data_IF_566335424289
#
_entry.id   IF_566335424289
#
_cell.length_a   1.000
_cell.length_b   1.000
_cell.length_c   1.000
_cell.angle_alpha   90.00
_cell.angle_beta   90.00
_cell.angle_gamma   90.00
#
_symmetry.space_group_name_H-M   'P 1'
#
loop_
_entity.id
_entity.type
_entity.pdbx_description
1 polymer ?
#
# COMPACT_ATOMS: atom_id res chain seq x y z
N UNK A 1 -35.62 11.43 -28.02
CA UNK A 1 -34.37 11.65 -28.31
C UNK A 1 -33.38 10.79 -27.24
N UNK A 2 -32.81 9.97 -27.59
CA UNK A 2 -32.08 9.61 -26.98
C UNK A 2 -30.28 9.90 -26.58
N UNK A 3 -29.56 10.13 -25.68
CA UNK A 3 -28.68 10.84 -25.28
C UNK A 3 -27.12 9.40 -25.33
N UNK A 4 -26.55 9.34 -27.27
CA UNK A 4 -25.83 8.76 -27.13
C UNK A 4 -24.62 9.17 -26.15
N UNK A 5 -24.31 8.22 -25.08
CA UNK A 5 -23.11 8.77 -23.91
C UNK A 5 -21.77 8.31 -25.72
N UNK A 6 -20.89 9.33 -25.21
CA UNK A 6 -19.71 9.24 -26.42
C UNK A 6 -19.16 8.52 -25.19
N UNK A 7 -18.72 6.68 -26.04
CA UNK A 7 -17.64 5.66 -25.82
C UNK A 7 -16.39 6.83 -26.09
N UNK A 8 -15.52 6.95 -25.45
CA UNK A 8 -14.49 7.37 -26.38
C UNK A 8 -13.64 6.18 -26.94
N UNK A 9 -13.40 6.71 -28.04
CA UNK A 9 -12.53 5.33 -28.49
C UNK A 9 -11.17 5.23 -28.04
N UNK A 10 -10.78 3.47 -27.63
CA UNK A 10 -9.67 3.80 -26.81
C UNK A 10 -8.30 3.99 -27.59
N UNK A 11 -7.82 4.76 -27.01
CA UNK A 11 -6.36 5.34 -27.39
C UNK A 11 -5.29 4.31 -27.56
N UNK A 12 -5.10 4.07 -29.00
CA UNK A 12 -4.47 3.14 -29.64
C UNK A 12 -2.63 3.40 -29.22
N UNK A 13 -1.72 3.05 -28.54
CA UNK A 13 -0.29 3.54 -28.42
C UNK A 13 0.52 2.75 -29.32
N UNK A 14 0.91 3.35 -30.27
CA UNK A 14 1.73 2.63 -31.31
C UNK A 14 1.10 1.49 -32.28
N UNK A 15 0.18 1.62 -32.14
CA UNK A 15 -1.16 0.52 -32.86
C UNK A 15 -0.82 -0.93 -32.44
N UNK A 16 0.45 -1.60 -31.10
CA UNK A 16 0.32 -2.30 -30.14
C UNK A 16 -0.73 -2.22 -28.76
N UNK A 17 -0.83 -1.96 -28.06
CA UNK A 17 -1.45 -1.73 -26.71
C UNK A 17 -2.41 -0.13 -26.76
N UNK A 18 -3.81 -1.32 -26.07
CA UNK A 18 -4.85 -0.24 -26.26
C UNK A 18 -5.07 0.02 -25.05
N UNK A 19 -4.79 1.58 -24.61
CA UNK A 19 -5.16 2.28 -23.61
C UNK A 19 -6.24 1.98 -22.53
N UNK A 20 -6.86 1.78 -20.97
CA UNK A 20 -8.16 1.82 -20.68
C UNK A 20 -7.78 2.56 -19.29
N UNK A 21 -8.48 2.52 -18.56
CA UNK A 21 -8.43 3.26 -17.10
C UNK A 21 -7.59 3.58 -16.83
N UNK A 22 -7.17 4.82 -16.01
CA UNK A 22 -6.09 5.47 -14.82
C UNK A 22 -5.97 4.09 -13.52
N UNK A 23 -5.02 3.99 -13.39
CA UNK A 23 -4.90 3.02 -12.39
C UNK A 23 -4.26 4.16 -11.15
N UNK A 24 -3.39 4.89 -11.58
CA UNK A 24 -2.60 5.94 -10.61
C UNK A 24 -1.99 6.90 -11.37
N UNK A 25 -2.10 8.26 -10.52
CA UNK A 25 -1.16 9.48 -10.59
C UNK A 25 -0.29 9.68 -10.11
N UNK A 26 1.30 10.35 -10.08
CA UNK A 26 1.96 11.05 -9.52
C UNK A 26 2.24 11.97 -9.80
N UNK A 27 3.04 12.74 -9.64
CA UNK A 27 3.57 13.96 -9.82
C UNK A 27 4.26 14.17 -10.90
N UNK A 28 5.06 13.09 -11.67
CA UNK A 28 5.50 13.40 -12.55
C UNK A 28 5.30 11.84 -13.52
N UNK A 29 4.20 11.25 -13.15
CA UNK A 29 4.07 9.85 -14.12
C UNK A 29 2.49 9.41 -13.96
N UNK A 30 1.81 9.60 -15.52
CA UNK A 30 0.08 8.63 -15.04
C UNK A 30 0.61 6.84 -15.03
N UNK A 31 -0.30 6.36 -14.56
CA UNK A 31 -0.40 4.41 -14.87
C UNK A 31 -1.64 4.36 -15.31
N UNK A 32 -1.73 3.39 -16.77
CA UNK A 32 -3.35 3.31 -16.70
C UNK A 32 -2.94 1.87 -16.81
N UNK A 33 -4.12 1.26 -16.74
CA UNK A 33 -4.21 -0.50 -17.24
C UNK A 33 -4.27 -0.16 -19.15
N UNK A 34 -3.92 -1.52 -19.52
CA UNK A 34 -3.12 -1.09 -21.34
C UNK A 34 -3.42 -2.91 -21.55
N UNK A 35 -3.55 -2.86 -22.63
CA UNK A 35 -4.11 -4.42 -23.09
C UNK A 35 -2.92 -4.43 -24.21
N UNK A 36 -2.21 -5.33 -24.51
CA UNK A 36 -1.10 -5.77 -25.30
C UNK A 36 -1.68 -6.48 -26.69
N UNK A 37 -2.03 -6.06 -27.82
CA UNK A 37 -3.08 -6.62 -28.67
C UNK A 37 -2.31 -7.49 -29.39
N UNK A 38 -1.53 -8.06 -29.72
CA UNK A 38 -0.66 -8.88 -29.94
C UNK A 38 -0.88 -10.17 -29.46
N UNK A 39 -0.79 -10.32 -28.37
CA UNK A 39 -0.94 -11.41 -27.26
C UNK A 39 -2.05 -11.51 -26.29
N UNK A 40 -2.67 -10.33 -26.38
CA UNK A 40 -3.97 -10.17 -25.39
C UNK A 40 -3.75 -10.04 -23.51
N UNK A 41 -2.41 -10.01 -23.40
CA UNK A 41 -1.51 -10.05 -21.71
C UNK A 41 -2.33 -8.14 -21.38
N UNK A 42 -2.70 -8.16 -20.08
CA UNK A 42 -2.75 -7.16 -19.48
C UNK A 42 -2.03 -6.48 -18.69
N UNK A 43 -1.34 -5.29 -19.15
CA UNK A 43 -0.05 -4.57 -18.29
C UNK A 43 -0.50 -3.20 -18.05
N UNK A 44 -0.01 -2.79 -16.78
CA UNK A 44 0.47 -1.33 -16.22
C UNK A 44 1.46 -0.62 -17.48
N UNK A 45 0.73 0.09 -17.71
CA UNK A 45 1.17 1.32 -18.75
C UNK A 45 1.90 2.54 -17.95
N UNK A 46 2.84 3.01 -17.61
CA UNK A 46 3.31 3.99 -16.68
C UNK A 46 3.59 5.23 -17.90
N UNK A 47 3.22 6.16 -18.22
CA UNK A 47 3.78 7.15 -18.99
C UNK A 47 4.62 8.35 -18.30
N UNK A 48 5.73 9.12 -18.82
CA UNK A 48 6.37 9.86 -18.06
C UNK A 48 6.97 10.78 -19.34
N UNK A 49 6.93 12.04 -19.45
CA UNK A 49 7.32 13.37 -20.34
C UNK A 49 8.87 13.69 -20.63
N UNK A 50 8.94 13.39 -21.91
CA UNK A 50 9.95 13.72 -22.54
C UNK A 50 11.02 15.01 -22.08
N UNK A 51 10.53 15.99 -22.30
CA UNK A 51 10.88 17.23 -21.84
C UNK A 51 11.72 17.08 -20.86
N UNK A 52 11.18 16.73 -19.74
CA UNK A 52 11.49 16.43 -18.37
C UNK A 52 12.67 15.84 -18.13
N UNK A 53 13.13 14.67 -19.05
CA UNK A 53 14.02 13.49 -19.28
C UNK A 53 15.62 14.03 -19.75
N UNK A 54 15.28 14.87 -20.78
CA UNK A 54 16.93 15.05 -21.53
C UNK A 54 17.51 16.65 -20.74
N UNK A 55 16.65 16.98 -19.66
CA UNK A 55 17.51 18.20 -19.14
C UNK A 55 18.61 18.23 -18.35
N UNK A 56 19.29 17.08 -18.23
CA UNK A 56 20.03 16.54 -17.03
C UNK A 56 21.39 15.56 -17.51
N UNK A 57 21.89 15.68 -19.00
CA UNK A 57 23.04 15.09 -19.06
C UNK A 57 22.92 13.64 -18.74
N UNK A 58 22.62 13.22 -18.01
CA UNK A 58 22.41 11.69 -17.34
C UNK A 58 21.77 10.54 -18.12
N UNK A 59 21.27 10.98 -19.47
CA UNK A 59 20.54 9.72 -20.67
C UNK A 59 21.27 8.38 -20.19
N UNK A 60 22.00 8.24 -20.92
CA UNK A 60 23.55 7.05 -20.96
C UNK A 60 23.26 6.38 -19.55
N UNK A 61 23.38 7.14 -18.66
CA UNK A 61 22.73 5.88 -17.43
C UNK A 61 21.55 5.72 -17.36
N UNK A 62 20.58 6.28 -17.78
CA UNK A 62 18.83 6.07 -17.55
C UNK A 62 18.90 4.80 -18.45
N UNK A 63 19.21 5.17 -19.44
CA UNK A 63 19.57 4.35 -20.88
C UNK A 63 19.73 2.78 -20.36
N UNK A 64 20.89 2.45 -19.51
CA UNK A 64 21.86 1.44 -19.32
C UNK A 64 21.16 0.80 -17.97
N UNK A 65 20.44 1.75 -16.91
CA UNK A 65 19.63 0.78 -16.00
C UNK A 65 18.28 0.28 -16.48
N UNK A 66 17.85 0.89 -17.48
CA UNK A 66 16.68 0.42 -18.40
C UNK A 66 16.69 -0.36 -18.75
N UNK A 67 18.04 -0.85 -19.35
CA UNK A 67 18.21 -2.13 -20.18
C UNK A 67 18.47 -3.29 -19.86
N UNK A 68 18.80 -3.31 -18.18
CA UNK A 68 19.38 -4.35 -17.19
C UNK A 68 17.92 -4.70 -16.50
N UNK A 69 16.92 -3.60 -16.06
CA UNK A 69 15.27 -3.97 -15.89
C UNK A 69 14.69 -4.58 -17.01
N UNK A 70 14.87 -4.82 -18.41
CA UNK A 70 14.44 -5.23 -19.22
C UNK A 70 14.92 -6.61 -19.17
N UNK A 71 16.03 -7.40 -18.32
CA UNK A 71 16.19 -8.42 -18.89
C UNK A 71 16.20 -8.91 -16.91
N UNK A 72 15.70 -8.47 -15.87
CA UNK A 72 15.65 -8.64 -14.42
C UNK A 72 14.38 -9.58 -14.48
N UNK A 73 14.63 -10.42 -13.93
CA UNK A 73 13.28 -11.62 -13.57
C UNK A 73 13.51 -11.86 -11.99
N UNK A 74 13.01 -11.86 -11.25
CA UNK A 74 12.70 -11.67 -9.59
C UNK A 74 11.34 -11.85 -9.40
N UNK A 75 11.36 -13.05 -9.11
CA UNK A 75 9.18 -13.32 -8.46
C UNK A 75 8.65 -11.75 -7.13
N UNK A 76 9.69 -11.18 -6.51
CA UNK A 76 9.60 -9.90 -5.67
C UNK A 76 9.76 -8.50 -7.00
N UNK A 77 9.98 -8.42 -8.20
CA UNK A 77 10.39 -7.26 -8.55
C UNK A 77 9.21 -7.68 -9.93
N UNK A 78 8.80 -6.22 -10.12
CA UNK A 78 8.06 -6.13 -11.08
C UNK A 78 8.24 -5.95 -12.14
N UNK A 79 8.12 -6.58 -13.56
CA UNK A 79 9.10 -6.64 -14.23
C UNK A 79 8.62 -5.71 -15.87
N UNK A 80 9.55 -5.47 -15.92
CA UNK A 80 9.30 -4.34 -17.65
C UNK A 80 9.61 -5.52 -18.64
N UNK A 81 8.26 -4.95 -19.47
CA UNK A 81 8.19 -6.02 -20.80
C UNK A 81 8.68 -5.14 -21.46
N UNK A 82 8.18 -3.62 -21.56
CA UNK A 82 8.79 -3.41 -22.77
C UNK A 82 9.27 -1.58 -22.45
N UNK A 83 9.81 -0.77 -23.38
CA UNK A 83 9.91 0.74 -23.42
C UNK A 83 9.42 1.26 -25.02
N UNK A 84 8.94 1.70 -24.62
CA UNK A 84 8.07 2.73 -25.95
C UNK A 84 8.53 4.37 -25.90
N UNK A 85 8.91 4.77 -27.17
CA UNK A 85 8.89 6.79 -27.01
C UNK A 85 8.37 7.03 -28.11
N UNK A 86 7.94 8.25 -27.92
CA UNK A 86 7.24 9.09 -28.62
C UNK A 86 7.64 10.51 -29.04
N UNK A 87 7.70 11.62 -29.54
CA UNK A 87 8.14 12.63 -29.44
C UNK A 87 8.46 13.18 -28.20
N UNK A 88 7.26 13.48 -27.28
CA UNK A 88 7.32 14.25 -26.18
C UNK A 88 7.10 13.42 -24.75
N UNK A 89 7.25 11.86 -25.09
CA UNK A 89 6.86 10.67 -24.06
C UNK A 89 7.32 9.63 -24.30
N UNK A 90 7.85 9.05 -22.68
CA UNK A 90 8.29 7.70 -22.72
C UNK A 90 7.28 6.75 -21.73
N UNK A 91 7.07 5.67 -22.49
CA UNK A 91 6.10 5.05 -21.90
C UNK A 91 6.41 3.27 -21.57
N UNK A 92 6.26 2.65 -20.69
CA UNK A 92 6.96 1.47 -19.73
C UNK A 92 5.59 0.73 -19.78
N UNK A 93 6.07 -0.54 -20.45
CA UNK A 93 4.75 -1.03 -20.41
C UNK A 93 5.70 -2.81 -19.30
N UNK A 94 4.72 -2.71 -18.13
CA UNK A 94 5.15 -3.42 -17.00
C UNK A 94 4.14 -4.51 -16.65
N UNK A 95 4.22 -5.32 -15.59
CA UNK A 95 3.90 -5.92 -14.93
C UNK A 95 2.23 -5.36 -14.31
N UNK A 96 1.47 -6.21 -14.33
CA UNK A 96 -0.27 -5.17 -14.14
C UNK A 96 -0.37 -5.84 -12.66
N UNK A 97 0.16 -5.66 -11.63
CA UNK A 97 0.02 -6.55 -9.94
C UNK A 97 -1.19 -5.56 -9.56
N UNK A 98 -2.16 -6.94 -9.17
CA UNK A 98 -3.41 -6.89 -8.28
C UNK A 98 -3.75 -6.33 -7.44
N UNK A 99 -3.30 -6.88 -6.24
CA UNK A 99 -3.26 -7.10 -5.05
C UNK A 99 -3.13 -5.62 -3.95
N UNK A 100 -2.78 -4.42 -4.99
CA UNK A 100 -2.84 -3.21 -4.13
C UNK A 100 -1.08 -2.85 -3.67
N UNK A 101 -1.87 -1.77 -2.79
CA UNK A 101 0.02 -1.74 -1.87
C UNK A 101 -0.11 -2.01 -1.04
N UNK A 102 1.01 -2.70 -0.36
CA UNK A 102 1.27 -3.43 0.72
C UNK A 102 0.72 -2.73 2.05
N UNK A 103 0.86 -1.46 2.24
CA UNK A 103 0.51 -0.48 3.10
C UNK A 103 -0.83 -0.02 3.33
N UNK A 104 -1.88 -0.09 2.61
CA UNK A 104 -3.20 -0.12 2.33
C UNK A 104 -3.81 -1.32 3.40
N UNK A 105 -2.93 -2.70 3.12
CA UNK A 105 -3.36 -3.92 3.94
C UNK A 105 -3.54 -3.13 5.21
N UNK A 106 -1.96 -2.91 5.62
CA UNK A 106 -1.59 -2.46 6.58
C UNK A 106 -2.53 -1.53 7.86
N UNK A 107 -3.13 -0.56 7.47
CA UNK A 107 -3.44 0.44 7.57
C UNK A 107 -4.40 0.23 8.82
N UNK A 108 -4.74 -0.98 8.99
CA UNK A 108 -5.29 -1.65 10.51
C UNK A 108 -4.51 -1.85 11.82
N UNK A 109 -3.34 -1.19 11.35
CA UNK A 109 -2.37 -1.13 12.49
C UNK A 109 -1.02 -1.33 12.44
N UNK A 110 -0.27 -2.45 13.07
CA UNK A 110 1.20 -2.70 12.84
C UNK A 110 0.97 -4.26 12.56
N UNK A 111 2.43 -4.82 11.97
CA UNK A 111 2.22 -6.58 11.49
C UNK A 111 2.60 -7.16 12.66
N UNK A 112 2.52 -8.26 12.88
CA UNK A 112 3.30 -9.26 13.49
C UNK A 112 4.90 -9.48 13.23
N UNK A 113 5.85 -9.82 13.95
CA UNK A 113 7.21 -9.95 13.88
C UNK A 113 7.37 -10.60 12.59
N UNK A 114 7.00 -12.06 12.56
CA UNK A 114 6.77 -12.86 11.69
C UNK A 114 5.90 -12.78 10.26
N UNK A 115 5.44 -12.26 10.25
CA UNK A 115 4.64 -11.15 8.99
C UNK A 115 5.88 -10.34 8.43
N UNK A 116 6.10 -9.45 9.15
CA UNK A 116 7.16 -8.44 8.41
C UNK A 116 8.24 -8.58 8.22
N UNK A 117 8.91 -10.11 8.82
CA UNK A 117 9.83 -10.65 8.39
C UNK A 117 9.73 -11.07 7.17
N UNK A 118 8.70 -12.13 6.92
CA UNK A 118 8.50 -12.44 5.30
C UNK A 118 8.70 -11.43 4.59
N UNK A 119 7.92 -10.49 4.63
CA UNK A 119 7.54 -9.15 3.60
C UNK A 119 9.41 -8.03 3.59
N UNK A 120 9.98 -8.19 4.50
CA UNK A 120 11.26 -7.60 4.61
C UNK A 120 12.40 -8.58 3.65
N UNK A 121 12.32 -10.20 4.23
CA UNK A 121 12.93 -11.25 3.27
C UNK A 121 12.65 -11.14 2.08
N UNK A 122 11.59 -10.95 1.57
CA UNK A 122 11.11 -10.79 -0.45
C UNK A 122 11.92 -9.08 -0.75
N UNK A 123 11.85 -8.14 0.43
CA UNK A 123 11.73 -6.71 -0.02
C UNK A 123 13.88 -6.64 -0.14
N UNK A 124 14.62 -7.12 0.14
CA UNK A 124 15.83 -7.86 0.87
C UNK A 124 16.47 -8.27 -0.41
N UNK A 125 15.59 -9.43 -0.78
CA UNK A 125 16.09 -10.30 -1.95
C UNK A 125 15.90 -9.64 -3.28
N UNK A 126 15.03 -8.83 -3.27
CA UNK A 126 14.37 -8.16 -4.67
C UNK A 126 15.39 -6.69 -4.83
N UNK A 127 16.18 -6.48 -3.48
CA UNK A 127 16.73 -4.96 -3.54
C UNK A 127 18.28 -5.91 -3.64
N UNK A 128 18.92 -6.60 -3.29
CA UNK A 128 20.12 -7.56 -3.41
C UNK A 128 20.22 -7.94 -5.06
N UNK A 129 19.15 -8.44 -5.39
CA UNK A 129 19.14 -8.89 -6.86
C UNK A 129 19.48 -7.27 -7.94
N UNK A 130 18.96 -6.65 -7.99
CA UNK A 130 19.22 -4.95 -8.48
C UNK A 130 20.84 -4.91 -8.07
N UNK A 131 20.75 -4.33 -6.73
CA UNK A 131 22.06 -4.17 -6.80
C UNK A 131 23.61 -4.79 -7.07
N UNK A 132 23.39 -5.97 -7.36
CA UNK A 132 23.98 -7.06 -7.79
C UNK A 132 24.48 -6.62 -9.32
N UNK A 133 23.57 -6.08 -9.93
CA UNK A 133 23.63 -6.18 -11.24
C UNK A 133 23.44 -3.88 -11.54
N UNK A 134 24.14 -3.66 -10.36
CA UNK A 134 24.14 -2.00 -10.43
C UNK A 134 22.95 -1.06 -10.81
N UNK A 135 22.18 -1.73 -10.32
CA UNK A 135 21.21 -0.86 -10.16
C UNK A 135 20.21 -0.53 -8.97
N UNK A 136 20.36 0.68 -8.63
CA UNK A 136 19.76 1.12 -7.15
C UNK A 136 18.38 1.69 -7.46
N UNK A 137 17.43 1.20 -6.47
CA UNK A 137 16.10 2.03 -6.04
C UNK A 137 16.16 3.77 -6.43
N UNK A 138 17.22 4.03 -5.13
CA UNK A 138 16.63 5.30 -4.50
C UNK A 138 15.66 6.25 -3.99
N UNK A 139 14.50 5.80 -4.72
CA UNK A 139 13.20 6.37 -3.99
C UNK A 139 12.40 5.45 -3.47
N UNK A 140 12.85 3.79 -2.66
CA UNK A 140 12.03 3.22 -2.31
C UNK A 140 11.06 4.08 -0.95
N UNK A 141 9.87 3.50 -1.27
CA UNK A 141 9.00 3.77 -0.03
C UNK A 141 7.49 2.90 0.27
N UNK A 142 6.83 3.22 0.93
CA UNK A 142 5.63 2.47 0.64
C UNK A 142 4.24 2.28 -0.79
N UNK A 143 4.68 3.43 -1.65
CA UNK A 143 4.16 2.93 -2.49
C UNK A 143 4.84 2.21 -3.48
N UNK A 144 5.55 2.24 -3.20
CA UNK A 144 6.70 1.36 -4.45
C UNK A 144 6.12 -0.24 -4.15
N UNK A 145 5.74 -0.52 -3.08
CA UNK A 145 5.88 -1.62 -2.16
C UNK A 145 4.25 -2.44 -2.49
N UNK A 146 3.87 -3.18 -3.94
CA UNK A 146 3.01 -3.96 -3.81
C UNK A 146 2.60 -5.28 -3.93
N UNK A 147 1.37 -6.12 -4.01
CA UNK A 147 1.13 -7.28 -3.51
C UNK A 147 0.51 -8.04 -4.83
N UNK A 148 0.91 -8.85 -5.12
CA UNK A 148 0.41 -10.09 -5.96
C UNK A 148 -0.81 -10.67 -5.57
N UNK A 149 -1.82 -11.42 -6.43
CA UNK A 149 -2.84 -11.79 -6.13
C UNK A 149 -2.84 -13.12 -4.50
N UNK A 150 -1.72 -13.36 -4.54
CA UNK A 150 -1.07 -14.65 -3.89
C UNK A 150 -0.44 -14.13 -2.61
N UNK A 151 -0.25 -12.61 -2.56
CA UNK A 151 -0.20 -11.36 -1.32
C UNK A 151 1.22 -11.64 -0.88
N UNK A 152 2.24 -11.94 -2.17
CA UNK A 152 3.65 -11.74 -2.04
C UNK A 152 3.78 -10.15 -2.53
N UNK A 153 5.63 -9.92 -2.11
CA UNK A 153 5.64 -8.51 -2.37
C UNK A 153 5.90 -8.23 -3.92
N UNK A 154 5.93 -7.15 -4.50
CA UNK A 154 6.41 -6.68 -5.77
C UNK A 154 6.74 -5.60 -5.83
N UNK A 155 8.25 -4.92 -5.88
CA UNK A 155 8.92 -4.09 -5.87
C UNK A 155 8.52 -3.57 -7.47
N UNK A 156 7.91 -2.29 -7.30
CA UNK A 156 7.99 -1.82 -8.83
C UNK A 156 9.09 -0.58 -8.70
N UNK A 157 9.13 0.28 -10.03
CA UNK A 157 9.79 1.33 -9.94
C UNK A 157 11.86 1.37 -10.21
N UNK A 158 11.96 0.00 -9.50
CA UNK A 158 13.63 0.08 -10.19
C UNK A 158 14.12 0.39 -11.33
N UNK A 159 15.32 1.09 -11.21
CA UNK A 159 15.95 1.58 -12.44
C UNK A 159 15.03 2.68 -13.49
N UNK A 160 13.66 3.20 -12.80
CA UNK A 160 12.81 4.13 -13.20
C UNK A 160 12.84 5.53 -12.19
N UNK A 161 13.31 5.15 -11.08
CA UNK A 161 13.90 6.21 -10.13
C UNK A 161 14.96 7.55 -10.03
N UNK A 162 15.48 6.83 -11.10
CA UNK A 162 16.49 7.61 -11.68
C UNK A 162 16.34 8.26 -12.52
N UNK A 163 15.32 8.36 -13.02
CA UNK A 163 14.27 9.73 -13.73
C UNK A 163 13.89 10.74 -12.80
N UNK A 164 13.28 10.29 -11.83
CA UNK A 164 12.60 10.92 -10.96
C UNK A 164 13.45 11.51 -10.33
N UNK A 165 14.70 10.85 -9.75
CA UNK A 165 15.73 11.64 -9.04
C UNK A 165 16.26 12.87 -9.59
N UNK A 166 16.64 12.93 -10.99
CA UNK A 166 17.27 13.68 -11.73
C UNK A 166 15.98 14.80 -11.77
N UNK A 167 15.22 14.91 -12.22
CA UNK A 167 13.60 15.92 -12.49
C UNK A 167 13.21 16.52 -10.60
N UNK A 168 13.94 16.01 -9.67
CA UNK A 168 13.97 16.93 -8.38
C UNK A 168 15.70 18.01 -8.55
N UNK A 169 15.84 18.26 -9.17
CA UNK A 169 16.80 19.03 -9.25
C UNK A 169 16.91 20.51 -9.63
N UNK A 170 15.93 20.51 -9.99
CA UNK A 170 15.14 22.27 -9.69
C UNK A 170 15.35 23.25 -8.93
N UNK A 171 16.35 22.94 -7.74
CA UNK A 171 16.15 23.37 -6.50
C UNK A 171 15.55 23.78 -5.45
N UNK A 172 14.24 23.42 -5.76
CA UNK A 172 12.47 23.66 -5.08
C UNK A 172 12.77 22.16 -4.16
N UNK A 173 12.83 21.97 -2.89
CA UNK A 173 12.11 21.08 -2.25
C UNK A 173 10.82 20.89 -2.70
N UNK A 174 10.45 20.19 -3.56
CA UNK A 174 9.27 19.83 -4.51
C UNK A 174 9.06 18.05 -3.63
N UNK A 175 8.33 18.62 -2.10
CA UNK A 175 7.96 17.76 -1.60
C UNK A 175 6.65 18.21 -0.86
N UNK A 176 5.63 18.62 -1.99
CA UNK A 176 4.51 18.94 -2.07
C UNK A 176 3.58 17.87 -1.20
N UNK A 177 4.37 16.34 -1.40
CA UNK A 177 3.03 15.06 -1.12
C UNK A 177 3.82 14.04 -0.91
N UNK A 178 5.07 13.93 -0.61
CA UNK A 178 5.80 12.87 -0.17
C UNK A 178 6.72 13.19 1.20
N UNK A 179 6.36 11.68 1.56
CA UNK A 179 7.23 12.46 3.25
C UNK A 179 8.50 11.46 3.32
N UNK A 180 9.50 12.86 3.41
CA UNK A 180 11.12 12.65 3.88
C UNK A 180 11.49 11.76 4.43
N UNK A 181 10.10 10.96 5.09
CA UNK A 181 11.20 10.36 6.93
C UNK A 181 11.49 9.08 5.60
N UNK A 182 11.32 8.74 4.44
CA UNK A 182 11.94 7.50 3.85
C UNK A 182 13.75 7.32 3.41
N UNK A 183 13.65 8.89 3.33
CA UNK A 183 15.11 9.15 2.22
C UNK A 183 16.19 9.34 3.30
N UNK A 184 17.47 8.73 3.18
CA UNK A 184 18.42 9.22 3.86
C UNK A 184 19.24 10.64 4.09
N UNK A 185 20.19 10.25 4.71
CA UNK A 185 20.74 11.71 5.63
C UNK A 185 21.48 12.65 4.42
N UNK A 186 22.47 11.53 3.80
CA UNK A 186 23.20 11.83 3.16
C UNK A 186 22.86 12.34 1.49
N UNK A 187 21.23 11.53 1.01
CA UNK A 187 20.15 12.04 0.22
C UNK A 187 20.13 13.41 -0.10
N UNK A 188 19.20 13.69 1.22
CA UNK A 188 19.11 14.84 1.83
C UNK A 188 19.99 16.19 1.45
N UNK A 189 21.33 15.87 2.03
CA UNK A 189 22.03 16.63 2.06
C UNK A 189 23.05 17.36 0.56
N UNK A 190 22.16 16.63 -0.60
CA UNK A 190 22.95 16.78 -2.18
C UNK A 190 24.06 16.66 -2.55
N UNK A 191 24.67 15.94 -2.08
CA UNK A 191 26.09 15.16 -2.26
C UNK A 191 25.90 14.30 -3.24
N UNK A 192 26.78 13.73 -4.20
CA UNK A 192 26.48 12.19 -4.85
C UNK A 192 26.38 11.27 -3.66
N UNK A 193 25.50 10.43 -3.17
CA UNK A 193 25.95 8.86 -2.78
C UNK A 193 26.05 8.05 -3.56
N UNK A 194 26.07 7.01 -2.26
CA UNK A 194 26.13 5.29 -2.71
C UNK A 194 24.20 5.00 -2.37
N UNK A 195 24.04 4.91 -3.81
CA UNK A 195 22.78 4.21 -4.18
C UNK A 195 21.93 2.97 -3.35
N UNK A 196 23.20 2.12 -3.04
CA UNK A 196 22.78 0.75 -1.99
C UNK A 196 22.67 1.07 -0.83
N UNK A 197 23.83 2.14 -0.15
CA UNK A 197 23.36 2.39 1.25
C UNK A 197 22.05 3.41 1.06
N UNK A 198 21.48 4.28 0.51
CA UNK A 198 20.13 4.93 0.33
C UNK A 198 19.13 3.84 0.31
N UNK A 199 19.21 2.83 -0.48
CA UNK A 199 18.16 1.87 -0.46
C UNK A 199 18.07 1.00 0.85
N UNK A 200 19.11 1.16 1.30
CA UNK A 200 19.04 -0.16 2.89
C UNK A 200 18.68 0.91 3.96
N UNK A 201 18.80 1.91 3.77
CA UNK A 201 18.23 2.88 4.88
C UNK A 201 17.00 2.95 4.50
N UNK A 202 16.28 3.10 3.38
CA UNK A 202 14.58 3.24 3.10
C UNK A 202 14.55 1.67 3.57
N UNK A 203 14.78 0.90 3.63
CA UNK A 203 14.56 -0.80 4.05
C UNK A 203 14.23 -0.39 5.22
N UNK A 204 15.38 0.37 6.30
CA UNK A 204 15.36 -0.02 7.34
C UNK A 204 13.46 1.22 8.43
N UNK A 205 13.24 2.30 7.39
CA UNK A 205 12.33 2.68 7.47
C UNK A 205 11.10 2.04 7.48
N UNK A 206 10.95 1.31 5.96
CA UNK A 206 9.53 0.32 5.62
C UNK A 206 9.66 -1.01 6.77
N UNK A 207 11.04 -1.48 7.47
CA UNK A 207 10.74 -2.33 8.27
C UNK A 207 10.34 -1.93 9.88
N UNK A 208 10.69 -0.83 10.10
CA UNK A 208 10.53 -0.04 11.10
C UNK A 208 9.02 0.23 11.36
N UNK A 209 8.03 0.63 10.00
CA UNK A 209 7.27 1.29 9.66
C UNK A 209 6.10 -0.62 10.00
N UNK A 210 6.34 -1.44 9.10
CA UNK A 210 5.98 -2.69 9.20
C UNK A 210 5.42 -3.44 10.36
N UNK A 211 6.19 -3.09 11.50
CA UNK A 211 6.65 -3.56 12.94
C UNK A 211 5.78 -2.09 14.00
N UNK A 212 5.77 -1.12 13.41
CA UNK A 212 6.04 -0.18 14.85
C UNK A 212 4.20 0.37 14.23
N UNK A 213 3.78 0.12 12.64
CA UNK A 213 2.32 0.87 12.27
C UNK A 213 2.64 2.82 12.48
N UNK A 214 4.10 3.03 12.76
CA UNK A 214 4.02 4.54 12.51
C UNK A 214 5.51 5.08 12.04
N UNK A 215 6.22 6.20 11.90
CA UNK A 215 7.20 6.50 10.80
C UNK A 215 8.25 6.72 12.21
N UNK A 216 10.02 5.98 12.19
CA UNK A 216 11.12 6.21 13.17
C UNK A 216 11.27 7.71 12.91
N UNK A 217 10.97 8.77 12.32
CA UNK A 217 11.24 10.06 12.07
C UNK A 217 10.26 10.59 11.62
N UNK A 218 9.74 11.30 12.69
CA UNK A 218 7.81 12.31 12.91
C UNK A 218 8.35 13.51 13.64
N UNK A 219 8.11 14.60 13.25
CA UNK A 219 7.64 15.93 13.81
C UNK A 219 6.96 16.87 13.40
N UNK A 220 6.30 17.62 14.11
CA UNK A 220 5.39 18.57 13.03
C UNK A 220 6.28 20.01 12.85
N UNK A 221 7.21 19.75 13.13
CA UNK A 221 8.34 21.04 12.92
C UNK A 221 8.99 20.16 11.83
N UNK A 222 9.30 20.59 10.28
CA UNK A 222 10.28 19.72 9.84
C UNK A 222 11.51 19.32 9.86
N UNK A 223 12.20 20.92 10.61
CA UNK A 223 13.06 20.90 10.96
C UNK A 223 13.46 20.30 11.85
N UNK A 224 12.88 20.10 12.57
CA UNK A 224 13.37 19.25 13.84
C UNK A 224 13.20 17.51 13.68
N UNK A 225 12.03 17.48 12.92
CA UNK A 225 12.21 16.07 11.97
C UNK A 225 13.53 16.00 11.10
N UNK A 226 14.23 16.57 10.53
CA UNK A 226 14.92 16.58 9.69
C UNK A 226 16.39 16.21 10.49
N UNK A 227 16.39 16.82 11.60
CA UNK A 227 17.49 16.98 12.69
C UNK A 227 17.47 15.76 13.25
N UNK A 228 16.20 14.98 13.41
CA UNK A 228 16.27 13.46 14.35
C UNK A 228 16.51 12.70 12.92
N UNK A 229 16.44 12.99 11.60
CA UNK A 229 17.13 12.01 10.52
C UNK A 229 18.42 12.35 10.25
N UNK A 230 18.96 13.31 10.31
CA UNK A 230 20.50 13.60 10.34
C UNK A 230 21.29 12.98 11.85
N UNK A 231 20.37 12.53 12.93
CA UNK A 231 21.30 11.74 14.15
C UNK A 231 20.75 10.78 14.14
N UNK A 232 20.24 9.88 13.60
CA UNK A 232 19.63 8.77 13.81
C UNK A 232 18.97 8.66 14.88
N UNK A 233 17.90 9.70 15.68
CA UNK A 233 17.09 9.79 16.42
C UNK A 233 15.98 9.29 16.51
N UNK A 234 15.82 7.73 16.90
CA UNK A 234 14.28 7.46 16.78
C UNK A 234 14.22 6.19 18.05
N UNK A 235 12.91 5.94 18.60
CA UNK A 235 12.74 5.01 19.52
C UNK A 235 12.00 3.94 19.21
N UNK A 236 12.60 3.11 19.55
CA UNK A 236 11.87 1.41 19.31
C UNK A 236 10.84 1.21 19.86
N UNK A 237 9.80 0.98 19.85
CA UNK A 237 8.60 0.70 20.71
C UNK A 237 8.83 -0.59 21.60
N UNK A 238 8.53 -1.14 22.86
CA UNK A 238 8.72 -1.65 23.70
C UNK A 238 8.18 -3.18 23.40
N UNK A 239 7.20 -3.53 22.33
CA UNK A 239 7.04 -4.39 21.55
C UNK A 239 7.95 -5.22 20.77
N UNK A 240 9.14 -4.34 20.50
CA UNK A 240 10.08 -4.96 19.35
C UNK A 240 10.81 -6.22 20.35
N UNK A 241 11.05 -7.02 19.37
CA UNK A 241 11.95 -8.08 20.36
C UNK A 241 13.61 -7.22 19.83
N UNK A 242 14.12 -7.29 21.16
CA UNK A 242 15.78 -7.17 21.16
C UNK A 242 16.70 -7.36 19.75
N UNK A 243 16.14 -8.75 18.88
CA UNK A 243 16.78 -9.33 17.83
C UNK A 243 16.39 -7.71 16.39
N UNK A 244 15.14 -7.69 16.75
CA UNK A 244 14.20 -6.65 15.47
C UNK A 244 14.94 -5.18 15.75
N UNK A 245 15.18 -4.83 17.16
CA UNK A 245 15.46 -3.70 17.60
C UNK A 245 17.22 -3.68 17.27
N UNK A 246 17.84 -4.10 17.09
CA UNK A 246 19.60 -4.13 17.10
C UNK A 246 19.43 -4.31 15.14
N UNK A 247 18.63 -4.70 14.38
CA UNK A 247 18.82 -4.54 13.12
C UNK A 247 18.59 -3.35 12.68
N UNK A 248 17.63 -2.79 13.08
CA UNK A 248 16.93 -1.41 12.81
C UNK A 248 18.11 -0.67 12.85
N UNK A 249 18.78 -0.24 14.23
CA UNK A 249 19.54 0.68 15.05
C UNK A 249 20.52 0.27 13.74
N UNK A 250 20.90 -1.35 13.30
CA UNK A 250 22.20 -0.91 12.02
C UNK A 250 21.54 -0.58 10.26
N UNK A 251 20.19 -0.94 10.27
CA UNK A 251 19.96 -0.08 9.01
C UNK A 251 19.75 1.34 9.46
N UNK A 252 19.44 2.06 9.97
CA UNK A 252 19.24 3.34 10.27
C UNK A 252 20.44 4.03 10.89
N UNK A 253 21.69 3.70 10.22
CA UNK A 253 22.74 4.27 11.17
C UNK A 253 23.13 5.47 10.23
N UNK A 254 22.96 6.31 10.51
CA UNK A 254 23.18 7.92 9.36
C UNK A 254 24.07 8.39 9.09
N UNK A 255 25.37 7.24 9.26
CA UNK A 255 26.64 7.04 8.72
C UNK A 255 26.44 6.53 7.74
N UNK A 256 26.81 6.27 6.14
CA UNK A 256 25.99 5.69 4.75
C UNK A 256 27.58 4.58 4.92
N UNK A 257 29.16 5.20 5.60
CA UNK A 257 29.73 4.21 5.68
C UNK A 257 29.75 2.87 6.55
N UNK A 258 29.41 3.32 7.64
CA UNK A 258 28.91 2.44 8.72
C UNK A 258 27.62 1.49 8.78
N UNK A 259 26.59 2.23 8.11
CA UNK A 259 25.47 1.52 7.52
C UNK A 259 26.03 0.11 7.29
N UNK A 260 25.34 -1.18 7.84
CA UNK A 260 25.28 -2.07 7.34
C UNK A 260 24.96 -2.51 5.98
N UNK A 261 25.83 -3.50 5.50
CA UNK A 261 25.73 -4.17 4.25
C UNK A 261 24.49 -5.25 4.17
N UNK A 262 23.74 -5.93 2.74
CA UNK A 262 23.17 -6.82 2.54
C UNK A 262 23.48 -7.88 3.23
N UNK A 263 25.19 -7.93 2.89
CA UNK A 263 24.99 -9.60 3.43
C UNK A 263 24.89 -9.71 5.01
N UNK A 264 25.03 -8.50 5.36
CA UNK A 264 25.19 -8.39 6.94
C UNK A 264 23.78 -8.44 7.46
N UNK A 265 22.92 -7.81 6.71
CA UNK A 265 21.63 -7.83 6.88
C UNK A 265 21.19 -9.70 7.12
N UNK A 266 21.36 -10.33 5.48
CA UNK A 266 20.81 -11.44 5.10
C UNK A 266 21.19 -12.96 6.60
N UNK A 267 22.65 -12.13 7.07
CA UNK A 267 23.56 -13.32 8.35
C UNK A 267 22.96 -12.91 9.34
N UNK A 268 22.05 -11.90 9.86
CA UNK A 268 21.15 -11.64 10.91
C UNK A 268 20.77 -12.64 11.70
N UNK A 269 20.34 -12.84 12.32
CA UNK A 269 19.97 -13.41 13.43
C UNK A 269 18.22 -13.30 13.41
N UNK A 270 18.01 -12.00 13.39
CA UNK A 270 16.68 -11.32 12.99
C UNK A 270 15.92 -12.19 11.30
N UNK A 271 16.77 -11.98 10.68
CA UNK A 271 16.58 -12.24 9.31
C UNK A 271 16.24 -14.08 9.04
N UNK A 272 17.54 -14.89 9.71
CA UNK A 272 17.41 -15.90 9.57
C UNK A 272 16.17 -16.46 10.20
N UNK A 273 15.95 -16.09 10.92
CA UNK A 273 14.75 -16.88 11.93
C UNK A 273 13.68 -17.43 10.89
N UNK A 274 13.62 -18.92 10.67
CA UNK A 274 13.01 -19.43 10.22
C UNK A 274 11.57 -19.68 10.85
N UNK A 275 10.46 -18.99 9.39
CA UNK A 275 9.34 -19.60 10.37
C UNK A 275 9.43 -20.97 10.05
N UNK A 276 9.39 -22.01 11.30
CA UNK A 276 9.21 -23.04 11.29
C UNK A 276 7.97 -23.47 10.97
N UNK A 277 7.51 -23.70 9.97
CA UNK A 277 6.35 -25.08 9.54
C UNK A 277 6.23 -25.86 10.56
N UNK A 278 5.95 -25.38 11.70
CA UNK A 278 4.87 -26.56 12.26
C UNK A 278 4.04 -27.02 11.50
N UNK A 279 3.91 -27.94 11.11
CA UNK A 279 2.77 -28.59 10.76
C UNK A 279 1.54 -28.20 11.03
N UNK A 280 0.97 -27.03 10.49
CA UNK A 280 -0.42 -26.21 10.32
C UNK A 280 -0.56 -26.98 10.15
N UNK A 281 -1.35 -28.43 9.39
CA UNK A 281 -2.54 -28.94 9.11
C UNK A 281 -3.17 -27.65 8.64
N UNK A 282 -4.11 -27.57 7.87
CA UNK A 282 -5.27 -26.21 7.31
C UNK A 282 -6.12 -25.58 8.41
N UNK A 283 -5.74 -26.63 9.67
CA UNK A 283 -6.92 -26.33 11.13
C UNK A 283 -6.05 -25.03 11.61
N UNK A 284 -4.81 -24.29 11.37
CA UNK A 284 -4.80 -23.45 12.26
C UNK A 284 -4.85 -22.23 11.73
N UNK A 285 -5.01 -22.25 10.31
CA UNK A 285 -5.48 -21.24 9.62
C UNK A 285 -7.39 -21.21 9.43
N UNK A 286 -7.90 -22.19 10.07
CA UNK A 286 -8.74 -22.52 9.93
C UNK A 286 -9.93 -22.84 11.14
N UNK A 287 -9.49 -21.85 12.29
CA UNK A 287 -9.66 -22.08 13.69
C UNK A 287 -10.29 -20.88 13.79
N UNK A 288 -10.60 -19.80 12.86
CA UNK A 288 -11.87 -18.98 12.61
C UNK A 288 -13.12 -19.26 11.89
N UNK A 289 -13.11 -20.48 10.70
CA UNK A 289 -13.77 -20.69 9.77
C UNK A 289 -14.85 -21.72 10.03
N UNK A 290 -14.89 -22.37 11.01
CA UNK A 290 -16.01 -23.60 12.08
C UNK A 290 -16.93 -22.91 12.34
N UNK A 291 -17.46 -21.84 12.78
CA UNK A 291 -18.73 -21.35 13.19
C UNK A 291 -19.58 -20.23 11.97
N UNK A 292 -19.79 -20.76 10.86
CA UNK A 292 -21.11 -20.50 9.81
C UNK A 292 -22.08 -20.19 10.61
N UNK A 293 -22.61 -18.65 10.95
CA UNK A 293 -23.84 -17.79 10.60
C UNK A 293 -23.57 -16.55 10.95
N UNK A 294 -23.69 -15.54 10.32
CA UNK A 294 -23.79 -13.95 10.56
C UNK A 294 -23.48 -13.43 11.92
N UNK A 295 -22.73 -13.03 12.45
CA UNK A 295 -22.64 -12.32 13.73
C UNK A 295 -21.57 -11.12 13.42
N UNK A 296 -22.01 -9.73 13.45
CA UNK A 296 -21.57 -8.31 12.39
C UNK A 296 -21.06 -7.90 14.05
N UNK A 297 -19.80 -7.77 13.92
CA UNK A 297 -19.67 -6.76 14.89
C UNK A 297 -20.55 -5.03 15.03
N UNK A 298 -20.20 -3.84 16.09
CA UNK A 298 -20.84 -3.08 15.72
C UNK A 298 -19.62 -2.25 15.08
N UNK A 299 -20.82 -0.99 13.94
CA UNK A 299 -19.75 -0.41 13.33
C UNK A 299 -19.79 0.93 14.08
N UNK A 300 -18.77 1.22 14.41
CA UNK A 300 -18.16 2.60 14.99
C UNK A 300 -18.19 3.93 13.74
N UNK A 301 -19.43 4.27 14.15
CA UNK A 301 -19.92 5.96 13.57
C UNK A 301 -18.74 6.92 13.79
N UNK A 302 -18.13 7.39 13.10
CA UNK A 302 -17.29 8.38 13.26
C UNK A 302 -18.35 9.77 13.52
N UNK A 303 -18.24 11.19 13.80
CA UNK A 303 -18.53 12.41 13.50
C UNK A 303 -19.46 11.97 11.54
N UNK A 304 -18.43 12.16 10.91
CA UNK A 304 -18.52 12.41 9.73
C UNK A 304 -20.01 10.95 9.10
N UNK A 305 -20.09 10.10 9.80
CA UNK A 305 -21.26 8.76 9.80
C UNK A 305 -22.29 9.43 9.72
N UNK A 306 -21.90 9.82 11.29
CA UNK A 306 -23.44 10.66 12.31
C UNK A 306 -23.93 12.31 11.03
N UNK A 307 -23.39 12.66 10.67
CA UNK A 307 -23.64 14.06 10.16
C UNK A 307 -24.41 13.42 8.59
N UNK A 308 -23.65 12.38 7.95
CA UNK A 308 -24.20 11.80 6.37
C UNK A 308 -25.61 11.45 6.61
N UNK A 309 -26.08 10.73 7.97
CA UNK A 309 -27.25 10.30 8.54
C UNK A 309 -28.20 11.23 8.47
N UNK A 310 -28.43 12.66 8.54
CA UNK A 310 -29.12 13.76 9.19
C UNK A 310 -30.54 13.67 7.66
N UNK A 311 -31.41 14.08 7.96
CA UNK A 311 -32.74 14.49 6.92
C UNK A 311 -32.12 15.37 6.12
N UNK A 312 -31.16 16.30 6.28
CA UNK A 312 -30.75 17.64 5.50
C UNK A 312 -29.57 17.37 4.92
N UNK A 313 -28.74 16.22 5.17
CA UNK A 313 -27.08 15.88 4.89
C UNK A 313 -26.80 14.69 3.88
N UNK A 314 -28.25 13.85 3.56
CA UNK A 314 -28.09 12.69 3.35
C UNK A 314 -27.39 12.65 1.63
N UNK A 315 -26.36 11.92 1.53
CA UNK A 315 -25.47 12.24 0.34
C UNK A 315 -25.28 10.10 -0.15
N UNK A 316 -26.35 9.35 0.54
CA UNK A 316 -26.60 7.95 0.07
C UNK A 316 -26.75 8.03 -1.14
N UNK A 317 -27.82 9.16 -2.24
CA UNK A 317 -27.60 8.65 -3.82
C UNK A 317 -26.47 8.46 -4.58
N UNK A 318 -25.07 9.27 -4.10
CA UNK A 318 -23.94 9.49 -4.39
C UNK A 318 -23.13 8.03 -4.62
N UNK A 319 -23.27 6.97 -3.46
CA UNK A 319 -22.90 6.26 -3.21
C UNK A 319 -23.31 4.80 -3.53
N UNK A 320 -24.55 4.54 -3.79
CA UNK A 320 -25.01 2.92 -4.10
C UNK A 320 -25.33 2.99 -5.53
N UNK A 321 -24.42 2.72 -6.27
CA UNK A 321 -25.24 1.46 -7.32
C UNK A 321 -26.55 -0.09 -7.15
N UNK A 322 -27.26 0.93 -7.86
CA UNK A 322 -28.68 0.15 -7.59
C UNK A 322 -28.67 -0.97 -6.57
N UNK A 323 -29.41 -1.00 -5.50
CA UNK A 323 -30.34 -2.32 -4.74
C UNK A 323 -31.67 -1.21 -4.00
N UNK A 324 -32.45 -1.33 -4.59
CA UNK A 324 -33.43 -0.78 -4.41
C UNK A 324 -34.52 -2.44 -3.69
N UNK A 325 -34.52 -2.25 -2.32
CA UNK A 325 -35.91 -2.53 -2.09
C UNK A 325 -35.65 -1.50 -0.66
N UNK A 326 -37.10 -0.59 -0.55
CA UNK A 326 -37.05 0.22 0.40
C UNK A 326 -37.91 -0.25 1.50
N UNK A 327 -37.13 -0.68 2.59
CA UNK A 327 -37.67 -0.88 4.18
C UNK A 327 -37.68 0.39 4.43
N UNK A 328 -39.19 0.70 5.28
CA UNK A 328 -38.96 2.32 6.19
C UNK A 328 -38.23 1.57 7.04
N UNK A 329 -37.16 2.49 7.14
CA UNK A 329 -35.91 1.87 8.44
C UNK A 329 -36.22 3.36 9.52
N UNK A 330 -36.83 3.01 10.93
CA UNK A 330 -36.87 4.14 11.50
C UNK A 330 -35.95 3.88 12.56
N UNK A 331 -35.36 5.11 12.48
CA UNK A 331 -33.95 5.16 13.19
C UNK A 331 -33.77 6.15 14.21
N UNK A 332 -33.30 6.08 15.31
CA UNK A 332 -33.15 6.73 16.56
C UNK A 332 -31.61 6.87 17.50
N UNK A 333 -31.15 7.72 18.28
CA UNK A 333 -29.91 7.69 19.01
C UNK A 333 -30.54 7.90 20.78
N UNK A 334 -29.49 7.13 21.06
CA UNK A 334 -28.95 6.88 22.76
C UNK A 334 -28.00 6.46 23.49
N UNK A 335 -27.87 7.98 24.72
CA UNK A 335 -26.57 7.60 25.23
C UNK A 335 -26.51 5.97 26.43
N UNK A 336 -27.35 5.38 25.95
CA UNK A 336 -27.26 4.00 26.62
C UNK A 336 -26.24 2.82 26.14
N UNK A 337 -25.52 1.91 26.77
CA UNK A 337 -25.27 0.54 26.26
C UNK A 337 -25.62 -0.11 25.23
N UNK A 338 -25.67 -0.53 23.83
CA UNK A 338 -26.30 -1.37 23.17
C UNK A 338 -26.88 -2.54 23.53
N UNK A 339 -26.13 -3.02 24.74
CA UNK A 339 -26.83 -4.27 25.49
C UNK A 339 -28.23 -3.19 26.12
N UNK A 340 -27.86 -2.77 26.93
CA UNK A 340 -29.36 -1.85 27.78
C UNK A 340 -30.54 -1.84 26.92
N UNK A 341 -30.22 -1.56 25.42
CA UNK A 341 -31.13 -1.48 24.26
C UNK A 341 -31.71 -2.64 23.91
N UNK A 342 -30.68 -3.81 24.01
CA UNK A 342 -31.20 -5.07 23.17
C UNK A 342 -32.04 -5.48 24.64
N UNK A 343 -31.97 -5.75 25.74
CA UNK A 343 -32.21 -6.25 26.84
C UNK A 343 -34.05 -5.38 27.25
N UNK A 344 -34.05 -4.29 26.93
CA UNK A 344 -35.63 -3.50 26.97
C UNK A 344 -36.02 -4.34 25.46
N UNK A 345 -35.68 -4.16 24.84
CA UNK A 345 -36.43 -4.80 23.47
C UNK A 345 -36.93 -6.00 23.61
N UNK A 346 -36.38 -6.85 24.18
CA UNK A 346 -36.66 -8.30 24.83
C UNK A 346 -37.56 -8.01 25.77
N UNK A 347 -37.68 -7.54 26.93
CA UNK A 347 -38.90 -7.46 27.61
C UNK A 347 -40.07 -7.52 27.13
N UNK A 348 -40.16 -6.22 26.39
CA UNK A 348 -41.29 -5.49 25.65
C UNK A 348 -41.31 -6.71 24.27
N UNK A 349 -40.86 -7.23 23.75
CA UNK A 349 -41.14 -8.65 23.10
C UNK A 349 -42.02 -9.82 23.78
N UNK A 350 -41.06 -10.25 24.71
CA UNK A 350 -41.79 -11.01 25.72
C UNK A 350 -43.51 -10.58 25.96
N UNK A 351 -43.76 -9.53 26.65
CA UNK A 351 -44.98 -8.82 27.01
C UNK A 351 -45.69 -8.97 25.51
N UNK A 352 -45.26 -9.05 24.54
CA UNK A 352 -46.08 -8.75 23.28
C UNK A 352 -46.58 -10.18 22.25
N UNK A 353 -45.74 -11.14 23.00
CA UNK A 353 -45.81 -12.57 22.97
C UNK A 353 -44.75 -12.86 21.76
N UNK A 354 -43.80 -12.24 21.29
CA UNK A 354 -43.16 -12.22 20.10
C UNK A 354 -41.66 -13.45 20.14
N UNK A 355 -41.57 -13.90 19.41
CA UNK A 355 -40.06 -14.97 19.42
C UNK A 355 -39.19 -14.25 19.12
N UNK A 356 -37.54 -13.85 20.31
CA UNK A 356 -36.88 -12.99 20.10
C UNK A 356 -35.41 -13.96 19.81
N UNK A 357 -34.79 -13.49 18.81
CA UNK A 357 -33.17 -13.96 18.14
C UNK A 357 -32.58 -13.04 18.51
N UNK A 358 -31.30 -12.93 19.36
CA UNK A 358 -30.62 -11.82 19.32
C UNK A 358 -28.75 -12.01 19.18
N UNK A 359 -28.39 -11.28 18.41
CA UNK A 359 -26.43 -11.07 18.65
C UNK A 359 -26.31 -9.99 19.46
N UNK A 360 -25.13 -9.50 19.44
CA UNK A 360 -24.23 -8.11 20.56
C UNK A 360 -25.03 -7.30 19.87
N UNK A 361 -25.73 -7.29 18.73
CA UNK A 361 -25.70 -5.94 17.84
C UNK A 361 -26.79 -5.85 16.66
N UNK A 362 -27.64 -7.11 17.84
CA UNK A 362 -29.14 -7.01 16.59
C UNK A 362 -30.08 -7.74 17.20
N UNK A 363 -31.26 -7.40 17.35
CA UNK A 363 -32.66 -8.08 17.44
C UNK A 363 -33.19 -8.50 16.26
N UNK A 364 -34.10 -9.81 16.13
CA UNK A 364 -34.85 -10.03 15.73
C UNK A 364 -36.02 -10.49 16.42
N UNK A 365 -37.35 -9.66 16.10
CA UNK A 365 -38.34 -10.35 16.77
C UNK A 365 -39.44 -10.89 15.62
N UNK A 366 -40.06 -12.15 15.92
CA UNK A 366 -41.16 -12.82 15.07
C UNK A 366 -42.39 -12.92 15.60
N UNK A 367 -43.56 -12.29 15.16
CA UNK A 367 -44.82 -12.67 15.90
C UNK A 367 -44.92 -13.97 15.59
N UNK A 368 -45.75 -14.73 17.05
CA UNK A 368 -46.07 -16.21 16.43
C UNK A 368 -47.61 -16.35 15.47
N UNK A 369 -48.09 -15.46 15.50
CA UNK A 369 -49.61 -15.61 14.57
C UNK A 369 -48.84 -14.95 12.91
N UNK A 370 -49.38 -15.57 12.46
CA UNK A 370 -49.01 -15.13 10.40
C UNK A 370 -50.34 -13.81 10.65
N UNK A 371 -50.31 -12.96 10.64
CA UNK A 371 -51.26 -11.78 10.71
C UNK A 371 -51.89 -12.23 8.82
N UNK A 372 -53.10 -11.73 9.15
CA UNK A 372 -53.78 -11.38 7.67
C UNK A 372 -53.31 -10.84 6.78
N UNK A 373 -52.77 -10.93 5.79
CA UNK A 373 -52.13 -10.37 4.71
C UNK A 373 -53.47 -8.96 4.39
#
# INVERSE_FOLDING_TARGET
MADKAKTENPSLLHGKYELGRMLGHGTFAKVYHAKNLQTGKNVAMKVVGKEKVIQVGMMEQIKREISVMKMVKHPNIVELHEVMASKSKIYFAMELVRGGELFSKIAKGRLKEDAARVYFQQLVSAVDFCHSRGVYHRDLKPENLLLDEEGNLKVTDFGLSAFTEHLKQDGLLHTTCGTPAYVAPEVIGKKGYDGAKADIWSCGVILYVLLAGFLPFQDDNLVAMYKKIYRGDFKCPPWFSPEARRLISKLLDPNPKTRIAISKITESSWFKKSILKTKTTKEEIEFEAFNGEKSSKPETLNAFHIISLSEGFDLSPLFEEKKREEKEELRFATTRPASSVISRLEEVAKSGKFSVKKSECRVRLQGQECGRK
#
